data_IF_406117910741
#
_entry.id   IF_406117910741
#
_cell.length_a   1.000
_cell.length_b   1.000
_cell.length_c   1.000
_cell.angle_alpha   90.00
_cell.angle_beta   90.00
_cell.angle_gamma   90.00
#
_symmetry.space_group_name_H-M   'P 1'
#
loop_
_entity.id
_entity.type
_entity.pdbx_description
1 polymer ?
#
# COMPACT_ATOMS: atom_id res chain seq x y z
N UNK A 1 -8.81 -1.70 4.78
CA UNK A 1 -8.82 -0.90 3.15
C UNK A 1 -9.49 -1.99 1.96
N UNK A 2 -10.12 -1.35 1.23
CA UNK A 2 -10.29 -2.30 -0.65
C UNK A 2 -9.59 -1.82 -1.17
N UNK A 3 -8.73 -3.05 -1.98
CA UNK A 3 -7.80 -3.29 -2.75
C UNK A 3 -7.54 -1.82 -3.56
N UNK A 4 -6.32 -1.38 -3.84
CA UNK A 4 -6.41 -0.20 -4.67
C UNK A 4 -6.02 -0.91 -6.52
N UNK A 5 -6.67 -0.48 -7.29
CA UNK A 5 -6.59 -0.45 -8.78
C UNK A 5 -5.73 0.50 -9.41
N UNK A 6 -4.91 0.17 -10.33
CA UNK A 6 -3.36 0.63 -11.19
C UNK A 6 -4.17 1.55 -11.65
N UNK A 7 -5.16 1.95 -12.56
CA UNK A 7 -6.18 3.32 -12.53
C UNK A 7 -5.83 4.90 -11.65
N UNK A 8 -6.45 4.10 -10.40
CA UNK A 8 -6.86 5.45 -9.75
C UNK A 8 -4.84 5.61 -8.80
N UNK A 9 -4.08 4.52 -9.18
CA UNK A 9 -2.84 5.26 -8.41
C UNK A 9 -2.24 5.99 -9.66
N UNK A 10 -2.56 5.79 -11.36
CA UNK A 10 -1.66 6.44 -12.32
C UNK A 10 -2.41 7.86 -12.05
N UNK A 11 -3.71 7.92 -11.39
CA UNK A 11 -4.34 9.23 -11.78
C UNK A 11 -4.14 10.42 -10.41
N UNK A 12 -3.81 9.79 -9.34
CA UNK A 12 -3.20 10.44 -8.11
C UNK A 12 -1.57 11.31 -8.26
N UNK A 13 -1.29 12.53 -8.03
CA UNK A 13 -0.48 12.98 -7.51
C UNK A 13 0.39 12.69 -6.79
N UNK A 14 1.96 12.74 -7.12
CA UNK A 14 3.08 12.33 -5.95
C UNK A 14 2.61 12.49 -4.63
N UNK A 15 2.43 13.22 -4.06
CA UNK A 15 2.15 13.63 -2.81
C UNK A 15 1.36 12.81 -2.18
N UNK A 16 -0.06 12.81 -2.92
CA UNK A 16 -1.32 11.30 -2.60
C UNK A 16 -0.87 10.04 -3.26
N UNK A 17 0.10 9.76 -3.45
CA UNK A 17 0.69 8.21 -3.66
C UNK A 17 1.42 8.46 -2.54
N UNK A 18 2.07 9.43 -2.19
CA UNK A 18 3.18 8.93 -0.95
C UNK A 18 2.27 8.81 0.77
N UNK A 19 1.41 9.95 1.04
CA UNK A 19 0.55 9.74 1.71
C UNK A 19 0.33 8.47 2.34
N UNK A 20 -0.74 8.36 0.75
CA UNK A 20 -1.56 6.87 0.51
C UNK A 20 -0.49 5.53 0.90
N UNK A 21 0.82 5.75 0.51
CA UNK A 21 2.13 4.89 0.87
C UNK A 21 2.11 4.29 2.28
N UNK A 22 2.33 6.06 3.04
CA UNK A 22 2.14 5.90 4.63
C UNK A 22 1.23 4.94 5.50
N UNK A 23 -0.11 5.10 4.57
CA UNK A 23 -1.19 5.09 5.05
C UNK A 23 -1.35 3.27 5.16
N UNK A 24 -0.94 2.90 3.88
CA UNK A 24 -0.82 1.11 3.98
C UNK A 24 0.15 0.84 4.65
N UNK A 25 1.62 1.43 4.89
CA UNK A 25 2.25 0.79 5.99
C UNK A 25 1.78 1.01 7.49
N UNK A 26 1.52 1.84 7.92
CA UNK A 26 0.48 1.66 9.09
C UNK A 26 -0.78 0.72 9.28
N UNK A 27 -1.14 0.24 8.39
CA UNK A 27 -1.83 -0.27 8.58
C UNK A 27 -1.46 -1.68 8.11
N UNK A 28 0.06 -1.98 7.37
CA UNK A 28 0.36 -3.63 7.94
C UNK A 28 1.19 -3.89 9.11
N UNK A 29 1.75 -2.52 9.60
CA UNK A 29 2.51 -2.51 10.58
C UNK A 29 1.31 -2.85 11.59
N UNK A 30 -0.21 -2.49 12.12
CA UNK A 30 -1.11 -2.96 12.86
C UNK A 30 -1.30 -4.35 12.46
N UNK A 31 -1.90 -4.68 11.07
CA UNK A 31 -1.86 -5.39 10.99
C UNK A 31 -0.87 -7.39 11.07
N UNK A 32 0.03 -6.61 11.24
CA UNK A 32 1.53 -7.81 11.98
C UNK A 32 1.94 -7.48 13.54
N UNK A 33 1.13 -6.14 14.30
CA UNK A 33 1.32 -6.29 15.51
C UNK A 33 -0.16 -7.07 16.27
N UNK A 34 -1.46 -7.47 15.25
CA UNK A 34 -2.18 -8.65 15.70
C UNK A 34 -1.89 -10.17 15.34
N UNK A 35 -1.10 -10.26 14.78
CA UNK A 35 -0.60 -11.59 14.16
C UNK A 35 0.27 -11.94 15.28
N UNK A 36 0.98 -10.94 16.03
CA UNK A 36 2.50 -11.35 17.14
C UNK A 36 1.90 -11.17 18.05
N UNK A 37 0.50 -10.86 18.59
CA UNK A 37 -0.40 -10.91 19.58
C UNK A 37 -1.32 -12.61 19.66
N UNK A 38 -0.92 -13.09 18.17
CA UNK A 38 -1.84 -14.09 18.61
C UNK A 38 -3.04 -14.26 17.84
N UNK A 39 -3.59 -13.10 17.47
CA UNK A 39 -4.79 -12.84 16.58
C UNK A 39 -4.35 -13.03 15.46
N UNK A 40 -5.62 -14.31 14.88
CA UNK A 40 -5.76 -14.83 13.70
C UNK A 40 -6.22 -13.75 12.48
N UNK A 41 -5.89 -13.16 11.90
CA UNK A 41 -6.03 -12.17 10.54
C UNK A 41 -7.67 -12.55 10.20
N UNK A 42 -8.10 -11.16 10.72
CA UNK A 42 -9.60 -11.21 9.70
C UNK A 42 -9.89 -11.93 8.32
N UNK A 43 -9.01 -11.91 7.35
CA UNK A 43 -8.90 -12.72 6.30
C UNK A 43 -6.97 -13.02 5.90
N UNK A 44 -6.96 -14.33 5.39
CA UNK A 44 -5.82 -14.71 5.34
C UNK A 44 -5.09 -13.54 4.14
N UNK A 45 -5.71 -13.39 2.73
CA UNK A 45 -5.26 -12.51 1.82
C UNK A 45 -5.11 -11.46 2.17
N UNK A 46 -5.59 -10.99 3.16
CA UNK A 46 -5.66 -9.07 3.75
C UNK A 46 -3.90 -8.64 4.03
N UNK A 47 -3.16 -9.21 4.39
CA UNK A 47 -1.55 -8.75 4.13
C UNK A 47 -1.11 -9.09 2.92
N UNK A 48 -1.05 -9.98 2.10
CA UNK A 48 -0.96 -10.22 0.81
C UNK A 48 -1.10 -8.89 -0.09
N UNK A 49 -2.84 -8.15 0.06
CA UNK A 49 -3.47 -7.46 -0.93
C UNK A 49 -2.56 -5.89 -0.18
N UNK A 50 -2.20 -5.86 0.84
CA UNK A 50 -1.56 -4.89 1.03
C UNK A 50 -0.51 -4.47 1.07
N UNK A 51 0.61 -5.55 0.83
CA UNK A 51 1.61 -5.23 0.49
C UNK A 51 1.94 -5.65 -1.17
N UNK A 52 0.89 -6.04 -1.80
CA UNK A 52 0.75 -5.70 -3.35
C UNK A 52 0.19 -4.33 -3.82
N UNK A 53 -0.54 -3.59 -2.73
CA UNK A 53 -0.55 -2.49 -2.96
C UNK A 53 0.44 -1.29 -2.65
N UNK A 54 1.15 -1.64 -2.03
CA UNK A 54 2.50 -0.85 -1.32
C UNK A 54 3.88 -1.00 -2.43
N UNK A 55 3.68 -1.95 -2.59
CA UNK A 55 4.80 -2.77 -4.16
C UNK A 55 4.17 -1.86 -5.62
N UNK A 56 2.82 -1.44 -5.57
CA UNK A 56 2.32 -0.97 -7.01
C UNK A 56 2.94 0.57 -6.61
N UNK A 57 2.31 1.20 -5.54
CA UNK A 57 2.66 2.31 -5.22
C UNK A 57 3.87 2.90 -5.49
N UNK A 58 4.61 2.13 -4.68
CA UNK A 58 6.22 2.23 -4.99
C UNK A 58 6.60 2.14 -6.16
N UNK A 59 6.37 1.23 -7.40
CA UNK A 59 6.28 1.37 -8.81
C UNK A 59 6.31 2.74 -9.58
N UNK A 60 4.87 3.07 -9.31
CA UNK A 60 4.19 4.79 -10.18
C UNK A 60 5.14 5.75 -9.44
N UNK A 61 5.55 5.37 -7.93
CA UNK A 61 6.44 6.91 -7.43
C UNK A 61 7.63 6.87 -8.22
N UNK A 62 8.20 5.83 -8.42
CA UNK A 62 9.58 5.42 -9.07
C UNK A 62 9.59 5.78 -10.56
N UNK A 63 8.48 6.09 -11.23
CA UNK A 63 8.04 5.90 -12.90
C UNK A 63 8.30 7.54 -13.17
N UNK A 64 7.14 8.21 -11.61
CA UNK A 64 7.01 9.59 -11.38
C UNK A 64 7.93 10.36 -11.93
N UNK A 65 9.44 9.95 -10.23
CA UNK A 65 10.08 10.71 -10.46
C UNK A 65 11.55 10.83 -11.29
N UNK A 66 11.00 9.19 -12.33
CA UNK A 66 12.48 9.30 -13.80
C UNK A 66 11.47 9.73 -14.70
N UNK A 67 10.25 10.37 -14.77
CA UNK A 67 9.90 11.49 -15.31
C UNK A 67 9.96 13.14 -15.75
N UNK A 68 10.50 13.34 -14.46
CA UNK A 68 10.35 14.47 -14.22
C UNK A 68 11.98 14.86 -14.22
N UNK A 69 13.05 14.21 -14.91
CA UNK A 69 14.05 14.43 -15.30
C UNK A 69 14.18 13.61 -16.58
#
# INVERSE_FOLDING_TARGET
>A
MAKMNKKRIKEMSAEEKQKKLAEYKTELAYQRSLLAAGNTSESPGKIKSIKKTIARLNTFITIDSKKQE
#
